data_IF_061722162141
#
_entry.id   IF_061722162141
#
_cell.length_a   1.000
_cell.length_b   1.000
_cell.length_c   1.000
_cell.angle_alpha   90.00
_cell.angle_beta   90.00
_cell.angle_gamma   90.00
#
_symmetry.space_group_name_H-M   'P 1'
#
loop_
_entity.id
_entity.type
_entity.pdbx_description
1 polymer ?
#
# COMPACT_ATOMS: atom_id res chain seq x y z
N UNK A 1 2.98 -46.85 9.60
CA UNK A 1 1.82 -45.70 9.61
C UNK A 1 2.17 -44.98 10.49
N UNK A 2 2.70 -44.06 9.98
CA UNK A 2 2.97 -42.41 10.91
C UNK A 2 2.34 -41.41 10.02
N UNK A 3 0.94 -41.03 10.52
CA UNK A 3 0.29 -39.52 10.18
C UNK A 3 1.47 -38.88 9.64
N UNK A 4 1.21 -38.27 8.10
CA UNK A 4 1.80 -36.58 8.15
C UNK A 4 1.14 -35.42 8.36
N UNK A 5 1.82 -34.84 9.31
CA UNK A 5 0.98 -33.83 10.03
C UNK A 5 0.52 -32.36 8.84
N UNK A 6 -0.18 -32.38 8.47
CA UNK A 6 -0.85 -31.16 7.55
C UNK A 6 -0.82 -29.77 8.31
N UNK A 7 0.32 -29.41 7.83
CA UNK A 7 0.70 -28.03 7.73
C UNK A 7 0.24 -27.00 6.55
N UNK A 8 -0.98 -27.16 6.37
CA UNK A 8 -1.42 -26.46 4.84
C UNK A 8 -3.30 -25.56 5.22
N UNK A 9 -2.76 -24.85 6.74
CA UNK A 9 -4.40 -24.12 6.58
C UNK A 9 -3.69 -23.08 7.38
N UNK A 10 -3.10 -21.65 7.10
CA UNK A 10 -3.34 -20.33 7.91
C UNK A 10 -2.76 -19.38 6.60
N UNK A 11 -2.41 -19.29 5.43
CA UNK A 11 -2.00 -18.05 4.70
C UNK A 11 -3.36 -17.93 4.61
N UNK A 12 -4.09 -17.06 5.60
CA UNK A 12 -5.25 -15.86 5.02
C UNK A 12 -5.33 -15.46 3.57
N UNK A 13 -5.95 -15.48 3.36
CA UNK A 13 -6.21 -14.87 2.09
C UNK A 13 -6.12 -13.32 2.12
N UNK A 14 -4.31 -12.76 2.54
CA UNK A 14 -4.48 -11.68 2.71
C UNK A 14 -3.77 -10.80 1.45
N UNK A 15 -4.12 -10.24 0.93
CA UNK A 15 -4.03 -9.23 0.08
C UNK A 15 -3.44 -10.12 -1.53
N UNK A 16 -4.12 -11.08 -1.60
CA UNK A 16 -4.17 -11.68 -3.58
C UNK A 16 -5.46 -10.56 -3.61
N UNK A 17 -6.16 -9.83 -3.22
CA UNK A 17 -7.18 -8.92 -4.12
C UNK A 17 -6.79 -7.51 -5.14
N UNK A 18 -4.80 -8.06 -5.44
CA UNK A 18 -4.49 -7.48 -6.52
C UNK A 18 -4.37 -8.21 -7.76
N UNK A 19 -5.28 -8.87 -8.03
CA UNK A 19 -4.84 -9.31 -9.42
C UNK A 19 -6.40 -8.74 -10.15
N UNK A 20 -6.37 -7.73 -10.90
CA UNK A 20 -6.93 -7.09 -11.70
C UNK A 20 -6.12 -7.66 -13.24
N UNK A 21 -7.30 -8.85 -13.71
CA UNK A 21 -6.73 -8.99 -15.32
C UNK A 21 -6.26 -7.68 -15.61
N UNK A 22 -5.27 -7.64 -16.83
CA UNK A 22 -5.41 -6.79 -17.39
C UNK A 22 -5.54 -7.45 -19.10
N UNK A 23 -6.87 -6.56 -19.17
CA UNK A 23 -7.59 -7.04 -20.03
C UNK A 23 -7.08 -5.86 -21.32
N UNK A 24 -6.39 -6.69 -22.16
CA UNK A 24 -5.55 -5.82 -23.34
C UNK A 24 -6.42 -4.60 -23.98
N UNK A 25 -6.42 -3.65 -23.92
CA UNK A 25 -6.87 -2.44 -24.52
C UNK A 25 -5.81 -2.08 -25.88
N UNK A 26 -6.59 -2.35 -26.81
CA UNK A 26 -5.69 -2.24 -28.50
C UNK A 26 -5.35 -0.79 -28.31
N UNK A 27 -3.93 -0.76 -28.82
CA UNK A 27 -3.68 0.68 -29.04
C UNK A 27 -4.35 1.36 -30.08
N UNK A 28 -5.06 2.87 -30.32
CA UNK A 28 -5.26 3.47 -30.95
C UNK A 28 -4.44 4.60 -30.71
N UNK A 29 -3.82 5.00 -31.80
CA UNK A 29 -2.84 6.34 -31.88
C UNK A 29 -3.66 7.70 -32.22
N UNK A 30 -3.66 8.53 -31.29
CA UNK A 30 -4.19 9.78 -31.50
C UNK A 30 -4.59 10.52 -30.56
N UNK A 31 -3.96 11.27 -29.63
CA UNK A 31 -4.46 12.73 -29.49
C UNK A 31 -4.16 12.97 -28.54
N UNK A 32 -3.13 13.94 -28.05
CA UNK A 32 -2.13 14.23 -26.72
C UNK A 32 -2.93 15.12 -25.99
N UNK A 33 -3.87 14.84 -24.92
CA UNK A 33 -4.15 15.24 -23.63
C UNK A 33 -3.36 16.25 -23.15
N UNK A 34 -4.00 17.98 -23.21
CA UNK A 34 -3.40 18.79 -22.38
C UNK A 34 -3.72 18.63 -21.07
N UNK A 35 -2.52 18.78 -20.71
CA UNK A 35 -2.05 18.53 -18.98
C UNK A 35 -3.16 19.87 -18.47
N UNK A 36 -4.20 19.31 -17.43
CA UNK A 36 -5.08 20.38 -16.50
C UNK A 36 -3.97 20.82 -15.90
N UNK A 37 -3.73 22.57 -15.93
CA UNK A 37 -3.34 23.37 -15.04
C UNK A 37 -3.42 22.99 -13.56
N UNK A 38 -2.33 22.68 -12.73
CA UNK A 38 -2.85 22.23 -11.38
C UNK A 38 -3.32 23.28 -10.66
N UNK A 39 -4.51 23.24 -9.78
CA UNK A 39 -4.91 24.10 -8.97
C UNK A 39 -3.85 24.78 -7.93
N UNK A 40 -3.63 25.93 -7.77
CA UNK A 40 -2.63 26.61 -7.27
C UNK A 40 -3.34 26.50 -5.90
N UNK A 41 -2.52 25.59 -4.86
CA UNK A 41 -2.68 25.54 -3.54
C UNK A 41 -1.97 27.00 -3.15
N UNK A 42 -2.86 27.40 -2.19
CA UNK A 42 -2.43 28.48 -1.15
C UNK A 42 -1.48 28.27 -0.55
N UNK A 43 -0.16 28.68 -0.88
CA UNK A 43 1.38 28.18 0.38
C UNK A 43 0.95 29.11 1.42
N UNK A 44 0.78 28.99 2.61
CA UNK A 44 1.06 29.32 3.83
C UNK A 44 1.86 28.44 5.34
N UNK A 45 2.96 28.67 5.61
CA UNK A 45 3.10 27.76 6.37
C UNK A 45 4.15 26.71 6.58
N UNK A 46 5.45 26.81 6.43
CA UNK A 46 6.97 26.32 6.66
C UNK A 46 6.66 25.34 7.48
N UNK A 47 5.83 23.70 7.63
CA UNK A 47 6.07 23.22 8.66
C UNK A 47 7.11 21.69 8.06
N UNK A 48 8.15 22.72 8.60
CA UNK A 48 9.65 21.43 8.07
C UNK A 48 9.27 20.28 9.01
N UNK A 49 8.51 20.55 10.26
CA UNK A 49 8.17 18.79 11.09
C UNK A 49 7.27 18.05 10.34
N UNK A 50 6.81 17.95 8.81
CA UNK A 50 6.48 16.82 8.29
C UNK A 50 7.29 16.15 7.36
N UNK A 51 8.64 16.32 7.70
CA UNK A 51 9.89 15.52 6.64
C UNK A 51 10.36 15.21 7.27
N UNK A 52 10.30 14.93 8.72
CA UNK A 52 11.03 14.04 9.55
C UNK A 52 10.79 12.34 9.65
N UNK A 53 11.57 11.77 9.14
CA UNK A 53 11.18 10.34 9.45
C UNK A 53 11.37 9.42 10.24
N UNK A 54 9.54 9.15 10.15
CA UNK A 54 8.97 8.37 11.20
C UNK A 54 9.79 6.89 11.25
N UNK A 55 9.82 6.42 12.27
CA UNK A 55 9.58 5.02 12.13
C UNK A 55 8.91 4.48 13.62
N UNK A 56 7.92 2.96 12.93
CA UNK A 56 7.13 2.00 13.96
C UNK A 56 8.08 1.22 14.65
N UNK A 57 7.60 0.19 15.71
CA UNK A 57 8.60 -0.82 16.14
C UNK A 57 8.64 -2.17 15.49
N UNK A 58 8.02 -2.20 14.22
CA UNK A 58 8.58 -3.05 13.55
C UNK A 58 9.82 -2.93 12.36
N UNK A 59 9.69 -1.58 12.53
CA UNK A 59 10.56 -1.19 11.43
C UNK A 59 10.54 0.25 9.99
N UNK A 60 8.79 -0.18 9.87
CA UNK A 60 8.23 0.79 9.06
C UNK A 60 8.75 2.23 8.88
N UNK A 61 9.30 2.78 8.30
CA UNK A 61 10.35 3.79 8.06
C UNK A 61 8.53 4.58 7.42
N UNK A 62 8.34 6.23 7.29
CA UNK A 62 7.58 6.90 6.89
C UNK A 62 7.92 8.34 7.42
N UNK A 63 6.97 9.36 5.96
CA UNK A 63 7.22 10.45 6.09
C UNK A 63 5.68 11.27 5.83
N UNK A 64 5.41 12.25 6.32
CA UNK A 64 4.36 12.80 6.15
C UNK A 64 4.49 13.65 4.92
N UNK A 65 3.61 13.83 4.06
CA UNK A 65 3.83 15.03 3.01
C UNK A 65 2.37 16.14 3.30
N UNK A 66 1.56 15.09 4.18
CA UNK A 66 0.58 16.09 4.63
C UNK A 66 -0.07 15.27 5.98
N UNK A 67 -0.33 15.95 7.12
CA UNK A 67 -0.91 15.16 8.28
C UNK A 67 -2.59 15.49 8.29
N UNK A 68 -3.30 14.78 8.12
CA UNK A 68 -4.71 14.63 8.52
C UNK A 68 -4.98 15.24 9.96
N UNK A 69 -6.45 15.96 10.02
CA UNK A 69 -6.86 15.81 11.64
C UNK A 69 -7.89 15.34 11.77
N UNK A 70 -8.38 13.97 10.84
CA UNK A 70 -9.74 13.51 11.07
C UNK A 70 -9.20 12.10 12.34
N UNK A 71 -10.12 11.20 13.05
CA UNK A 71 -10.00 10.44 14.10
C UNK A 71 -8.53 9.50 13.58
N UNK A 72 -7.77 8.77 14.65
CA UNK A 72 -6.49 7.82 14.04
C UNK A 72 -7.84 6.30 14.45
N UNK A 73 -7.25 5.34 13.41
CA UNK A 73 -7.94 4.01 13.36
C UNK A 73 -7.11 3.21 14.91
N UNK A 74 -7.94 2.51 15.53
CA UNK A 74 -8.00 1.09 16.05
C UNK A 74 -7.94 -0.08 15.89
N UNK A 75 -7.35 -1.27 16.64
CA UNK A 75 -7.87 -2.55 16.77
C UNK A 75 -9.19 -2.65 15.97
N UNK A 76 -9.40 -3.07 14.87
CA UNK A 76 -10.97 -3.67 14.78
C UNK A 76 -11.50 -2.04 13.79
N UNK A 77 -10.95 -0.51 13.51
CA UNK A 77 -11.17 0.51 12.86
C UNK A 77 -11.54 -0.15 11.15
N UNK A 78 -12.27 0.13 10.69
CA UNK A 78 -12.96 0.00 9.36
C UNK A 78 -12.26 1.62 8.81
N UNK A 79 -11.12 1.26 8.02
CA UNK A 79 -10.45 2.49 7.27
C UNK A 79 -10.49 2.01 5.30
N UNK A 80 -10.31 3.44 4.92
CA UNK A 80 -10.44 3.40 3.87
C UNK A 80 -9.17 4.08 3.30
N UNK A 81 -8.27 3.59 2.43
CA UNK A 81 -6.69 4.16 1.74
C UNK A 81 -6.86 4.53 0.71
N UNK A 82 -6.39 5.05 0.12
CA UNK A 82 -5.81 4.96 -1.35
C UNK A 82 -4.49 4.65 -1.79
N UNK A 83 -4.00 4.07 -2.54
CA UNK A 83 -2.50 3.80 -2.79
C UNK A 83 -2.12 3.74 -3.65
N UNK A 84 -0.61 3.91 -4.07
CA UNK A 84 0.44 3.36 -5.14
C UNK A 84 1.76 2.50 -4.30
N UNK A 85 1.89 1.26 -4.52
CA UNK A 85 3.10 0.46 -4.50
C UNK A 85 4.02 0.65 -5.48
N UNK A 86 5.53 0.61 -5.00
CA UNK A 86 6.31 0.81 -5.75
C UNK A 86 7.45 -0.35 -5.27
N UNK A 87 7.98 -1.36 -6.68
CA UNK A 87 9.49 -1.70 -6.36
C UNK A 87 10.54 -0.62 -5.88
N UNK A 88 11.44 -1.15 -5.40
CA UNK A 88 12.89 -0.27 -5.16
C UNK A 88 13.08 0.64 -5.85
N UNK A 89 13.14 0.02 -7.31
CA UNK A 89 13.16 0.61 -9.14
C UNK A 89 12.32 0.69 -9.27
N UNK A 90 11.69 1.62 -8.87
CA UNK A 90 10.20 2.57 -9.08
C UNK A 90 9.55 1.90 -9.71
N UNK A 91 9.22 0.53 -9.93
CA UNK A 91 7.97 -0.27 -10.49
C UNK A 91 6.95 0.12 -9.68
N UNK A 92 5.75 0.50 -10.28
CA UNK A 92 4.40 0.39 -10.22
C UNK A 92 3.87 -1.13 -9.89
N UNK A 93 3.79 -1.93 -8.86
CA UNK A 93 3.28 -3.36 -8.95
C UNK A 93 1.87 -3.64 -8.34
N UNK A 94 1.23 -1.97 -7.87
CA UNK A 94 -0.30 -2.19 -7.51
C UNK A 94 -0.29 -0.60 -7.22
N UNK A 95 -1.83 -0.46 -7.62
CA UNK A 95 -2.32 1.15 -7.03
C UNK A 95 -3.99 0.79 -7.22
N UNK A 96 -4.23 1.75 -6.52
CA UNK A 96 -6.02 1.75 -6.51
C UNK A 96 -6.95 2.52 -7.97
N UNK A 97 -5.79 3.33 -8.11
CA UNK A 97 -6.42 4.06 -9.49
C UNK A 97 -6.86 2.67 -10.21
N UNK A 98 -6.10 1.45 -10.52
CA UNK A 98 -6.57 1.04 -11.50
C UNK A 98 -8.00 0.07 -10.95
N UNK A 99 -7.84 -0.10 -9.79
CA UNK A 99 -9.20 -0.78 -8.81
C UNK A 99 -10.53 0.02 -8.37
N UNK A 100 -10.24 1.51 -8.92
CA UNK A 100 -11.42 2.66 -9.49
C UNK A 100 -12.03 2.72 -8.13
N UNK A 101 -11.20 2.91 -6.66
CA UNK A 101 -12.03 3.17 -5.57
C UNK A 101 -10.88 3.23 -4.17
N UNK A 102 -11.26 3.52 -3.55
CA UNK A 102 -10.41 2.92 -2.36
C UNK A 102 -10.39 1.86 -1.70
N UNK A 103 -9.18 1.42 -1.43
CA UNK A 103 -9.30 0.09 -0.65
C UNK A 103 -10.08 0.61 1.01
N UNK A 104 -10.96 -0.65 1.03
CA UNK A 104 -11.38 -0.92 2.60
C UNK A 104 -11.19 -2.13 2.98
N UNK A 105 -11.25 -1.81 4.37
CA UNK A 105 -10.44 -3.20 5.11
C UNK A 105 -10.36 -2.72 6.94
N UNK A 106 -10.20 -3.83 7.63
CA UNK A 106 -10.18 -3.48 9.30
C UNK A 106 -8.64 -3.19 9.99
N UNK A 107 -8.22 -2.70 10.43
CA UNK A 107 -7.07 -2.67 10.88
C UNK A 107 -6.64 -3.92 11.79
N UNK A 108 -5.26 -4.18 11.87
CA UNK A 108 -5.67 -5.35 12.58
C UNK A 108 -5.82 -6.76 12.72
N UNK A 109 -6.59 -6.90 11.66
CA UNK A 109 -7.27 -8.00 11.11
C UNK A 109 -6.36 -9.37 9.99
N UNK A 110 -4.90 -8.60 9.78
CA UNK A 110 -4.60 -8.73 8.70
C UNK A 110 -4.94 -9.59 7.33
N UNK A 111 -6.05 -8.34 7.36
CA UNK A 111 -6.44 -8.30 5.85
C UNK A 111 -5.95 -7.68 4.75
N UNK A 112 -4.47 -6.90 5.57
CA UNK A 112 -3.54 -6.27 4.96
C UNK A 112 -2.00 -6.86 5.16
N UNK A 113 -0.70 -6.82 4.80
CA UNK A 113 -0.02 -6.76 5.03
C UNK A 113 0.43 -5.96 6.55
N UNK A 114 1.20 -6.75 7.39
CA UNK A 114 1.62 -6.66 8.66
C UNK A 114 2.32 -5.13 8.75
N UNK A 115 3.12 -4.12 8.35
CA UNK A 115 3.56 -3.35 7.89
C UNK A 115 1.95 -2.12 8.04
N UNK A 116 1.04 -2.24 7.02
CA UNK A 116 0.02 -1.27 7.07
C UNK A 116 -0.81 -1.78 8.66
N UNK A 117 -0.83 -2.70 8.83
CA UNK A 117 -1.84 -2.94 10.44
C UNK A 117 -0.80 -1.92 11.50
N UNK A 118 0.38 -1.89 11.76
CA UNK A 118 1.46 -0.89 12.26
C UNK A 118 1.19 0.28 12.02
N UNK A 119 1.58 0.44 11.08
CA UNK A 119 1.43 2.21 10.06
C UNK A 119 0.26 2.83 10.23
N UNK A 120 -0.99 2.30 10.06
CA UNK A 120 -2.18 2.80 9.98
C UNK A 120 -2.30 3.77 11.29
N UNK A 121 -2.69 2.86 12.42
CA UNK A 121 -3.20 3.58 13.73
C UNK A 121 -1.90 4.84 14.25
N UNK A 122 -1.15 4.91 13.48
CA UNK A 122 -0.09 6.53 13.28
C UNK A 122 -0.81 7.72 12.52
N UNK A 123 -1.89 7.55 11.61
CA UNK A 123 -1.79 8.29 10.89
C UNK A 123 -3.07 8.34 10.84
N UNK A 124 -3.48 10.00 11.62
CA UNK A 124 -4.82 10.40 11.36
C UNK A 124 -5.04 10.52 10.10
N UNK A 125 -7.14 10.35 9.98
CA UNK A 125 -7.79 10.41 8.49
C UNK A 125 -7.60 11.77 7.91
N UNK A 126 -7.05 11.28 6.61
CA UNK A 126 -6.91 13.01 5.55
C UNK A 126 -5.18 12.95 5.73
N UNK A 127 -4.44 12.01 6.29
CA UNK A 127 -3.03 11.86 5.90
C UNK A 127 -2.12 11.74 4.71
N UNK A 128 -1.59 11.99 4.33
CA UNK A 128 -1.12 11.69 3.06
C UNK A 128 0.55 11.62 3.38
N UNK A 129 1.31 10.14 3.34
CA UNK A 129 2.26 9.57 3.41
C UNK A 129 3.03 8.75 2.64
N UNK A 130 4.22 9.21 2.19
CA UNK A 130 5.07 7.96 1.59
C UNK A 130 5.74 7.15 2.87
N UNK A 131 5.90 5.47 2.83
CA UNK A 131 6.58 4.32 3.22
C UNK A 131 7.43 3.62 2.96
N UNK A 132 8.24 3.32 3.61
CA UNK A 132 8.75 1.80 3.31
C UNK A 132 8.89 0.86 4.40
N UNK A 133 8.41 -0.43 4.04
CA UNK A 133 7.90 -1.51 4.67
C UNK A 133 8.72 -2.33 4.38
N UNK A 134 9.78 -2.60 5.18
CA UNK A 134 10.17 -4.20 5.65
C UNK A 134 9.72 -5.27 4.36
N UNK A 135 10.76 -6.42 4.31
CA UNK A 135 10.06 -7.40 3.48
C UNK A 135 9.60 -8.25 4.64
N UNK A 136 9.85 -7.99 5.35
CA UNK A 136 9.42 -9.08 6.75
C UNK A 136 7.90 -8.72 7.28
N UNK A 137 7.85 -7.60 6.94
CA UNK A 137 6.35 -7.22 7.17
C UNK A 137 4.93 -7.02 6.31
N UNK A 138 5.66 -7.56 5.18
CA UNK A 138 4.99 -7.16 3.86
C UNK A 138 5.33 -9.05 3.14
N UNK A 139 6.11 -8.97 2.07
CA UNK A 139 5.59 -10.84 1.68
C UNK A 139 6.90 -11.53 1.92
N UNK A 140 8.33 -10.96 2.50
CA UNK A 140 8.79 -11.92 3.12
C UNK A 140 10.03 -12.18 2.12
N UNK A 141 10.22 -13.61 2.85
CA UNK A 141 11.58 -14.22 1.64
C UNK A 141 10.86 -15.12 0.79
N UNK A 142 9.32 -15.20 0.24
CA UNK A 142 8.91 -15.60 -0.60
C UNK A 142 8.39 -15.06 -1.84
N UNK A 143 7.80 -13.66 -1.49
CA UNK A 143 7.71 -12.82 -2.70
C UNK A 143 6.54 -12.96 -3.15
N UNK A 144 5.94 -12.15 -3.84
CA UNK A 144 4.74 -12.95 -4.98
C UNK A 144 5.36 -13.18 -6.25
N UNK A 145 5.02 -14.30 -6.52
CA UNK A 145 4.61 -14.59 -8.03
C UNK A 145 4.00 -13.77 -8.65
N UNK A 146 4.01 -13.59 -10.17
CA UNK A 146 3.59 -13.32 -11.55
C UNK A 146 2.46 -14.63 -11.42
N UNK A 147 0.82 -14.02 -11.70
CA UNK A 147 0.21 -15.04 -11.78
C UNK A 147 -0.19 -15.59 -14.04
N UNK A 148 0.72 -14.83 -14.65
CA UNK A 148 0.32 -15.16 -15.54
C UNK A 148 2.00 -15.46 -16.02
N UNK A 149 2.84 -15.63 -15.13
CA UNK A 149 4.31 -16.16 -15.62
C UNK A 149 4.86 -16.81 -14.30
N UNK A 150 4.93 -17.67 -14.09
CA UNK A 150 5.52 -18.75 -12.56
C UNK A 150 6.58 -18.50 -13.29
N UNK A 151 7.59 -18.38 -13.92
CA UNK A 151 9.02 -17.69 -13.96
C UNK A 151 9.12 -16.55 -13.13
N UNK A 152 8.33 -15.59 -12.98
CA UNK A 152 8.69 -14.47 -13.09
C UNK A 152 8.21 -13.93 -11.52
N UNK A 153 8.53 -12.96 -11.01
CA UNK A 153 8.43 -12.55 -9.76
C UNK A 153 7.26 -10.86 -9.70
N UNK A 154 6.33 -10.99 -9.45
CA UNK A 154 5.39 -9.38 -9.61
C UNK A 154 6.01 -8.89 -8.27
N UNK A 155 6.23 -9.19 -6.84
CA UNK A 155 7.20 -8.98 -6.05
C UNK A 155 8.25 -9.84 -5.89
N UNK A 156 9.37 -9.55 -5.87
CA UNK A 156 10.68 -10.73 -5.41
C UNK A 156 10.79 -10.58 -4.10
N UNK A 157 11.50 -12.15 -3.87
CA UNK A 157 11.56 -12.05 -2.36
C UNK A 157 12.40 -11.40 -1.53
N UNK A 158 12.65 -10.86 -0.51
CA UNK A 158 13.01 -10.24 0.04
C UNK A 158 13.09 -8.62 -0.20
N UNK A 159 12.02 -8.09 -1.00
CA UNK A 159 12.15 -6.83 -1.58
C UNK A 159 11.65 -5.56 -0.02
N UNK A 160 11.80 -4.59 -0.23
CA UNK A 160 11.38 -3.64 0.18
C UNK A 160 10.35 -3.19 -0.36
N UNK A 161 9.02 -3.19 0.13
CA UNK A 161 8.62 -2.23 -0.56
C UNK A 161 8.10 -0.80 -0.16
N UNK A 162 7.80 -0.12 -1.17
CA UNK A 162 7.52 1.40 -0.82
C UNK A 162 5.50 1.78 -1.50
N UNK A 163 5.70 2.76 -0.44
CA UNK A 163 3.96 3.24 -0.68
C UNK A 163 3.65 4.61 -0.80
N UNK A 164 2.63 5.28 -1.26
CA UNK A 164 2.04 6.40 -1.42
C UNK A 164 1.06 6.03 -0.69
N UNK A 165 1.03 6.70 0.32
CA UNK A 165 -0.48 6.23 1.25
C UNK A 165 -1.78 7.29 1.37
N UNK A 166 -2.81 7.21 1.15
CA UNK A 166 -3.72 8.05 1.63
C UNK A 166 -4.51 7.88 2.36
N UNK A 167 -5.03 8.16 3.50
CA UNK A 167 -6.22 7.80 4.22
C UNK A 167 -7.29 8.35 4.44
N UNK A 168 -7.93 8.10 3.58
CA UNK A 168 -9.36 8.95 3.22
C UNK A 168 -10.70 8.48 4.64
N UNK A 169 -10.90 7.56 5.46
CA UNK A 169 -11.76 7.76 5.99
C UNK A 169 -11.37 6.43 7.47
N UNK A 170 -11.67 6.99 8.37
CA UNK A 170 -11.39 6.21 9.91
C UNK A 170 -12.85 5.74 10.34
N UNK A 171 -13.34 4.42 10.69
CA UNK A 171 -14.63 4.54 11.17
C UNK A 171 -14.79 3.52 12.54
#
# INVERSE_FOLDING_TARGET
MGRAADIGRGIGRVGLLLLVAASAVSAQPGTKPAVPAAPSAPATGSDTAHLVPQRTRGGVRFVFHARGTGPLAQPGSRVAVRYTGFLPDGHIFDATAVSGGPLRFRVGRNEVIAGWDELLPLLPAGSRVRAWIPAALAYGSVGVRDPDDNARFLIPPNTELVFELQVISVR
#
